data_IF_694326215216
#
_entry.id   IF_694326215216
#
_cell.length_a   1.000
_cell.length_b   1.000
_cell.length_c   1.000
_cell.angle_alpha   90.00
_cell.angle_beta   90.00
_cell.angle_gamma   90.00
#
_symmetry.space_group_name_H-M   'P 1'
#
loop_
_entity.id
_entity.type
_entity.pdbx_description
1 polymer ?
#
# COMPACT_ATOMS: atom_id res chain seq x y z
N UNK A 1 -2.50 -1.77 9.63
CA UNK A 1 -1.45 -0.71 10.22
C UNK A 1 -0.28 -0.29 9.16
N UNK A 2 0.92 -1.44 8.78
CA UNK A 2 1.72 -1.29 7.77
C UNK A 2 1.24 -0.77 6.41
N UNK A 3 -0.07 -1.31 5.76
CA UNK A 3 -0.09 -0.96 4.74
C UNK A 3 -0.81 0.43 4.30
N UNK A 4 -1.65 0.98 5.47
CA UNK A 4 -1.86 2.38 5.19
C UNK A 4 -0.89 3.48 6.05
N UNK A 5 0.25 3.05 6.69
CA UNK A 5 1.27 3.92 6.99
C UNK A 5 1.94 3.85 5.72
N UNK A 6 2.05 2.54 4.23
CA UNK A 6 2.60 3.02 3.71
C UNK A 6 2.13 3.62 2.10
N UNK A 7 0.83 3.79 2.60
CA UNK A 7 -0.49 4.96 1.64
C UNK A 7 -0.40 6.23 1.68
N UNK A 8 -0.38 6.68 3.43
CA UNK A 8 0.02 7.94 3.89
C UNK A 8 1.17 8.87 3.44
N UNK A 9 2.36 7.50 3.55
CA UNK A 9 3.96 8.04 3.41
C UNK A 9 4.17 8.51 1.84
N UNK A 10 3.58 7.45 0.62
CA UNK A 10 3.24 7.55 -0.74
C UNK A 10 2.23 8.90 -1.15
N UNK A 11 1.35 9.12 -0.45
CA UNK A 11 0.17 10.28 -0.47
C UNK A 11 1.23 11.72 -0.31
N UNK A 12 1.92 11.39 1.07
CA UNK A 12 2.71 12.86 1.30
C UNK A 12 4.46 13.06 0.20
N UNK A 13 4.78 11.69 -0.52
CA UNK A 13 5.74 12.26 -1.06
C UNK A 13 4.89 13.19 -2.52
N UNK A 14 3.68 12.50 -3.06
CA UNK A 14 2.86 12.66 -4.02
C UNK A 14 2.60 14.59 -4.10
N UNK A 15 1.93 14.54 -2.89
CA UNK A 15 1.62 15.91 -2.23
C UNK A 15 2.49 17.14 -2.69
N UNK A 16 3.59 16.67 -1.78
CA UNK A 16 4.62 17.21 -1.37
C UNK A 16 6.10 17.32 -2.92
N UNK A 17 5.94 16.46 -3.75
CA UNK A 17 6.37 16.45 -5.30
C UNK A 17 7.95 15.99 -4.66
N UNK A 18 8.05 15.06 -3.33
CA UNK A 18 9.66 14.78 -3.01
C UNK A 18 9.88 14.23 -4.20
N UNK A 19 11.64 14.30 -4.22
CA UNK A 19 12.20 13.38 -5.45
C UNK A 19 13.35 12.63 -4.48
N UNK A 20 13.93 11.94 -5.33
CA UNK A 20 14.39 10.82 -4.65
C UNK A 20 14.19 10.00 -3.21
N UNK A 21 13.28 9.24 -3.26
CA UNK A 21 12.63 8.42 -1.94
C UNK A 21 12.90 7.10 -1.91
N UNK A 22 13.14 7.11 -0.80
CA UNK A 22 13.00 5.50 -0.13
C UNK A 22 12.71 5.13 0.73
N UNK A 23 11.76 4.08 0.86
CA UNK A 23 10.61 3.79 1.81
C UNK A 23 11.32 2.90 2.22
N UNK A 24 11.62 2.73 3.48
CA UNK A 24 12.51 1.83 4.81
C UNK A 24 11.14 1.06 5.63
N UNK A 25 11.46 -0.16 5.67
CA UNK A 25 10.18 -1.31 6.38
C UNK A 25 10.49 -2.53 7.38
N UNK A 26 9.95 -2.73 7.99
CA UNK A 26 10.83 -3.93 9.12
C UNK A 26 9.91 -5.26 7.86
N UNK A 27 8.53 -4.81 7.57
CA UNK A 27 7.89 -5.87 7.06
C UNK A 27 8.26 -6.75 5.53
N UNK A 28 8.47 -7.65 5.68
CA UNK A 28 8.97 -7.95 4.56
C UNK A 28 7.97 -8.92 3.30
N UNK A 29 6.64 -8.66 4.27
CA UNK A 29 5.43 -9.24 3.07
C UNK A 29 4.63 -7.70 2.44
N UNK A 30 4.81 -6.60 3.58
CA UNK A 30 4.56 -4.99 2.95
C UNK A 30 5.43 -4.86 1.44
N UNK A 31 6.69 -5.20 1.91
CA UNK A 31 7.73 -5.19 0.91
C UNK A 31 7.51 -5.69 -0.64
N UNK A 32 7.48 -7.11 -0.55
CA UNK A 32 7.14 -8.24 -1.13
C UNK A 32 6.00 -8.20 -2.35
N UNK A 33 4.80 -7.22 -1.86
CA UNK A 33 3.70 -7.04 -1.85
C UNK A 33 4.09 -5.76 -2.86
N UNK A 34 4.40 -4.75 -2.42
CA UNK A 34 4.76 -3.76 -3.23
C UNK A 34 5.67 -4.23 -4.45
N UNK A 35 6.66 -4.32 -4.66
CA UNK A 35 8.17 -4.91 -5.18
C UNK A 35 7.56 -6.03 -6.31
N UNK A 36 6.87 -7.19 -5.77
CA UNK A 36 6.70 -8.11 -6.65
C UNK A 36 5.44 -8.11 -6.95
N UNK A 37 4.84 -8.73 -5.89
CA UNK A 37 3.31 -9.01 -6.36
C UNK A 37 2.04 -8.53 -6.63
N UNK A 38 2.25 -7.01 -6.48
CA UNK A 38 1.05 -6.58 -6.82
C UNK A 38 1.30 -6.48 -8.64
N UNK A 39 2.40 -6.69 -8.83
CA UNK A 39 2.46 -6.35 -10.32
C UNK A 39 2.74 -8.17 -10.91
N UNK A 40 2.42 -9.36 -10.11
CA UNK A 40 2.30 -10.62 -10.75
C UNK A 40 0.49 -10.57 -10.63
N UNK A 41 -0.17 -9.98 -9.53
CA UNK A 41 -1.59 -9.89 -9.40
C UNK A 41 -2.13 -9.14 -10.52
N UNK A 42 -1.23 -8.26 -11.11
CA UNK A 42 -2.38 -7.02 -12.14
C UNK A 42 -2.22 -7.77 -13.39
N UNK A 43 -1.27 -8.57 -13.62
CA UNK A 43 -0.96 -9.35 -14.72
C UNK A 43 -1.88 -10.72 -14.80
N UNK A 44 -2.48 -10.65 -13.69
CA UNK A 44 -3.69 -12.31 -13.49
C UNK A 44 -4.81 -11.86 -12.98
N UNK A 45 -5.38 -10.06 -13.60
CA UNK A 45 -6.58 -9.63 -13.07
C UNK A 45 -6.69 -9.80 -11.37
N UNK A 46 -5.80 -9.49 -10.54
CA UNK A 46 -6.30 -9.74 -9.56
C UNK A 46 -6.82 -10.46 -8.71
N UNK A 47 -6.17 -11.89 -9.28
CA UNK A 47 -5.92 -13.20 -8.79
C UNK A 47 -5.07 -13.89 -8.40
N UNK A 48 -5.17 -15.00 -7.24
CA UNK A 48 -3.81 -15.79 -6.60
C UNK A 48 -3.85 -17.19 -7.96
N UNK A 49 -2.55 -17.07 -8.27
CA UNK A 49 -2.28 -18.43 -8.74
C UNK A 49 -2.62 -19.80 -7.69
N UNK A 50 -2.70 -20.61 -8.57
CA UNK A 50 -3.07 -22.03 -8.18
C UNK A 50 -4.36 -22.87 -7.27
N UNK A 51 -5.25 -21.74 -6.99
CA UNK A 51 -6.37 -21.98 -6.05
C UNK A 51 -7.61 -22.23 -6.90
N UNK A 52 -8.74 -22.62 -6.97
CA UNK A 52 -9.88 -22.56 -7.74
C UNK A 52 -10.43 -21.35 -7.32
N UNK A 53 -11.61 -21.36 -7.95
CA UNK A 53 -12.21 -20.09 -7.45
C UNK A 53 -12.14 -19.53 -6.41
N UNK A 54 -11.74 -18.19 -5.86
CA UNK A 54 -11.61 -17.91 -4.62
C UNK A 54 -10.87 -18.18 -3.56
N UNK A 55 -9.20 -17.91 -4.04
CA UNK A 55 -8.28 -17.39 -3.12
C UNK A 55 -8.06 -15.58 -3.32
N UNK A 56 -8.81 -15.74 -2.20
CA UNK A 56 -9.18 -13.71 -1.86
C UNK A 56 -7.48 -13.10 -1.71
N UNK A 57 -7.05 -11.90 -2.19
CA UNK A 57 -6.00 -11.35 -2.01
C UNK A 57 -5.89 -10.42 -0.59
N UNK A 58 -5.43 -11.23 0.42
CA UNK A 58 -5.91 -10.50 1.78
C UNK A 58 -5.81 -8.81 1.21
N UNK A 59 -6.31 -7.47 2.35
CA UNK A 59 -5.71 -6.73 1.88
C UNK A 59 -6.36 -5.76 0.51
N UNK A 60 -7.04 -6.82 -0.20
CA UNK A 60 -6.70 -6.03 -1.93
C UNK A 60 -7.21 -4.80 -1.89
N UNK A 61 -8.17 -4.29 -1.19
CA UNK A 61 -8.60 -3.06 -1.37
C UNK A 61 -7.32 -1.66 -1.11
N UNK A 62 -6.61 -2.44 0.03
CA UNK A 62 -5.28 -1.43 0.51
C UNK A 62 -4.43 -2.00 -0.50
N UNK A 63 -4.06 -3.02 -1.25
CA UNK A 63 -3.09 -3.11 -2.04
C UNK A 63 -3.60 -2.41 -3.79
N UNK A 64 -4.67 -2.20 -3.81
CA UNK A 64 -5.13 -1.67 -5.39
C UNK A 64 -5.13 -0.44 -5.03
N UNK A 65 -5.31 0.48 -3.48
CA UNK A 65 -5.17 1.29 -3.58
C UNK A 65 -3.26 1.99 -3.78
N UNK A 66 -2.58 0.91 -3.10
CA UNK A 66 -0.95 1.19 -3.85
C UNK A 66 -0.67 1.41 -4.64
N UNK A 67 -1.44 0.29 -5.34
CA UNK A 67 -1.19 0.28 -6.87
C UNK A 67 -1.35 1.55 -7.57
N UNK A 68 -2.67 2.14 -7.76
CA UNK A 68 -2.72 3.56 -8.04
C UNK A 68 -2.12 4.22 -8.22
N UNK A 69 -1.83 4.35 -6.64
CA UNK A 69 -0.35 5.96 -5.99
C UNK A 69 0.75 5.47 -6.66
N UNK A 70 1.21 4.14 -6.95
CA UNK A 70 2.58 4.15 -7.58
C UNK A 70 2.40 4.24 -8.64
N UNK A 71 1.14 4.49 -9.45
CA UNK A 71 1.19 4.53 -10.85
C UNK A 71 1.04 6.29 -11.14
N UNK A 72 0.68 6.72 -9.67
CA UNK A 72 0.41 8.29 -9.83
C UNK A 72 1.57 9.01 -9.96
N UNK A 73 2.68 8.21 -8.86
CA UNK A 73 3.38 8.68 -8.71
C UNK A 73 5.24 9.03 -9.89
N UNK A 74 5.31 10.48 -10.11
CA UNK A 74 6.29 10.29 -11.40
C UNK A 74 7.62 9.75 -11.10
N UNK A 75 7.90 9.58 -9.72
CA UNK A 75 9.82 8.65 -9.28
C UNK A 75 9.51 7.45 -9.41
N UNK A 76 10.97 7.35 -9.03
CA UNK A 76 11.34 5.90 -8.80
C UNK A 76 11.29 5.73 -7.53
N UNK A 77 10.76 5.29 -6.84
CA UNK A 77 10.79 4.82 -4.95
C UNK A 77 11.13 4.09 -5.36
N UNK A 78 12.57 3.88 -4.22
CA UNK A 78 13.34 2.83 -3.80
C UNK A 78 12.86 2.39 -2.40
N UNK A 79 13.22 0.91 -1.81
CA UNK A 79 12.45 0.04 -1.20
C UNK A 79 13.45 -0.97 -0.55
N UNK A 80 13.85 -0.81 0.85
CA UNK A 80 14.69 -1.33 1.55
C UNK A 80 14.09 -1.97 2.90
N UNK A 81 14.27 -3.30 3.01
CA UNK A 81 14.00 -4.44 4.46
C UNK A 81 15.25 -3.98 5.35
N UNK A 82 14.29 -3.51 6.45
CA UNK A 82 15.57 -3.57 7.82
C UNK A 82 14.87 -4.94 8.62
N UNK A 83 15.76 -4.86 9.69
CA UNK A 83 15.21 -6.45 10.72
C UNK A 83 14.78 -5.40 11.46
N UNK A 84 13.75 -6.16 11.71
CA UNK A 84 12.76 -5.56 13.25
C UNK A 84 13.17 -6.17 13.96
N UNK A 85 14.14 -4.75 15.50
CA UNK A 85 14.17 -4.99 16.38
C UNK A 85 16.01 -5.23 16.26
N UNK A 86 16.48 -3.67 16.51
CA UNK A 86 17.51 -3.15 17.32
C UNK A 86 17.07 -1.66 16.82
N UNK A 87 16.66 -1.24 18.05
CA UNK A 87 16.64 0.75 18.37
C UNK A 87 16.24 1.39 17.05
N UNK A 88 15.01 1.28 16.84
CA UNK A 88 14.21 1.75 15.44
C UNK A 88 13.80 3.42 15.21
N UNK A 89 14.46 4.40 15.31
CA UNK A 89 14.33 5.78 15.19
C UNK A 89 13.65 5.89 13.66
N UNK A 90 13.77 5.20 12.72
CA UNK A 90 12.70 4.80 11.96
C UNK A 90 11.27 4.21 12.08
N UNK A 91 10.87 3.88 13.00
CA UNK A 91 9.79 3.28 13.05
C UNK A 91 8.99 4.77 14.05
N UNK A 92 10.07 5.26 14.94
CA UNK A 92 9.01 6.33 15.98
C UNK A 92 8.95 7.49 15.11
N UNK A 93 10.04 7.89 13.76
CA UNK A 93 9.51 8.50 12.83
C UNK A 93 8.37 8.19 11.77
N UNK A 94 7.83 6.90 11.56
CA UNK A 94 6.40 6.71 10.64
C UNK A 94 5.29 6.71 11.69
N UNK A 95 5.87 6.27 12.97
CA UNK A 95 4.37 6.52 14.27
C UNK A 95 4.26 8.07 14.09
N UNK A 96 5.27 8.90 14.44
CA UNK A 96 4.74 10.47 14.27
C UNK A 96 4.32 10.80 12.97
N UNK A 97 5.11 10.37 11.63
CA UNK A 97 4.21 10.75 10.57
C UNK A 97 2.95 10.39 10.52
N UNK A 98 2.02 9.07 11.19
CA UNK A 98 1.30 8.88 10.94
C UNK A 98 0.48 9.99 11.68
N UNK A 99 0.98 9.72 13.05
CA UNK A 99 0.29 10.89 13.64
C UNK A 99 -0.02 12.36 13.61
N UNK A 100 0.88 12.58 12.62
CA UNK A 100 1.10 13.98 12.30
C UNK A 100 -0.29 13.91 10.71
N UNK A 101 -0.15 13.02 10.41
CA UNK A 101 -0.99 12.87 8.93
C UNK A 101 -2.54 12.32 9.26
N UNK A 102 -2.83 11.83 10.48
CA UNK A 102 -4.50 12.08 11.34
C UNK A 102 -5.12 12.97 11.87
N UNK A 103 -4.05 14.06 11.83
CA UNK A 103 -5.09 15.66 11.98
C UNK A 103 -5.85 15.88 10.26
N UNK A 104 -5.61 15.37 9.28
CA UNK A 104 -5.90 15.06 8.23
C UNK A 104 -7.10 14.27 7.78
N UNK A 105 -8.08 14.19 7.93
CA UNK A 105 -8.99 13.26 7.62
C UNK A 105 -8.46 12.31 6.13
N UNK A 106 -7.86 11.69 5.97
CA UNK A 106 -7.93 10.63 4.82
C UNK A 106 -8.44 9.70 4.91
N UNK A 107 -10.12 10.41 4.37
CA UNK A 107 -11.00 9.25 4.31
C UNK A 107 -10.70 8.30 4.01
N UNK A 108 -10.55 7.22 5.07
CA UNK A 108 -10.68 5.70 4.76
C UNK A 108 -11.88 4.99 4.15
N UNK A 109 -12.48 6.14 3.10
CA UNK A 109 -13.42 5.56 1.89
C UNK A 109 -12.24 4.75 0.96
N UNK A 110 -13.09 3.39 1.48
CA UNK A 110 -12.48 2.45 0.55
C UNK A 110 -12.90 3.24 -1.07
N UNK A 111 -12.39 2.85 -1.62
CA UNK A 111 -12.17 3.75 -2.89
C UNK A 111 -13.22 2.69 -3.42
N UNK A 112 -14.55 2.56 -3.54
CA UNK A 112 -15.29 1.32 -3.91
C UNK A 112 -15.02 1.91 -5.82
N UNK A 113 -14.49 2.94 -6.03
CA UNK A 113 -14.09 3.04 -7.54
C UNK A 113 -12.87 2.63 -8.24
N UNK A 114 -11.99 2.68 -6.92
CA UNK A 114 -11.09 1.83 -7.37
C UNK A 114 -10.94 0.21 -7.36
N UNK A 115 -12.17 -0.31 -6.51
CA UNK A 115 -12.78 -1.48 -6.82
C UNK A 115 -13.17 -2.17 -7.97
N UNK A 116 -14.13 -1.43 -8.00
CA UNK A 116 -15.27 -1.29 -9.37
C UNK A 116 -14.75 -1.15 -10.74
N UNK A 117 -13.62 -0.32 -10.73
CA UNK A 117 -12.38 -0.16 -12.01
C UNK A 117 -11.56 -1.68 -11.98
N UNK A 118 -11.71 -2.11 -10.92
CA UNK A 118 -10.60 -3.20 -11.21
C UNK A 118 -11.22 -4.52 -11.52
N UNK A 119 -12.69 -4.46 -11.54
CA UNK A 119 -14.07 -5.90 -11.51
C UNK A 119 -13.94 -6.61 -10.58
N UNK A 120 -13.71 -5.97 -9.31
CA UNK A 120 -13.38 -6.60 -7.77
C UNK A 120 -14.65 -6.69 -7.34
N UNK A 121 -15.22 -7.83 -6.79
CA UNK A 121 -16.78 -7.69 -6.43
C UNK A 121 -16.17 -7.72 -4.70
N UNK A 122 -16.57 -6.96 -4.12
CA UNK A 122 -16.62 -6.92 -2.31
C UNK A 122 -18.22 -7.61 -2.65
N UNK A 123 -17.01 -8.50 -1.34
CA UNK A 123 -18.01 -9.43 -0.27
C UNK A 123 -18.36 -8.47 0.99
N UNK A 124 -16.96 -7.06 1.13
CA UNK A 124 -17.94 -5.93 2.09
C UNK A 124 -18.22 -4.51 1.83
N UNK A 125 -19.74 -5.17 0.83
CA UNK A 125 -20.75 -4.03 0.51
C UNK A 125 -20.30 -3.49 2.11
N UNK A 126 -20.62 -2.06 1.85
CA UNK A 126 -21.41 -1.29 3.27
C UNK A 126 -23.19 -2.15 3.35
N UNK A 127 -23.76 -2.56 4.71
CA UNK A 127 -24.94 -2.84 4.72
C UNK A 127 -25.74 -1.28 4.80
#
# INVERSE_FOLDING_TARGET
MEYKAMIKAMLYVNQNKLDDVTFVSDSKILLSTITEWMISWEKRGWKKSGQGKAAKIKNLDLVLRLWELKKELPIKIKYEWVKGHDGDEGNEIADELTNRLDGEVFEDKVDYEILQKYGVSNNLAPR
#
